data_IF_907262039794
#
_entry.id   IF_907262039794
#
_cell.length_a   1.000
_cell.length_b   1.000
_cell.length_c   1.000
_cell.angle_alpha   90.00
_cell.angle_beta   90.00
_cell.angle_gamma   90.00
#
_symmetry.space_group_name_H-M   'P 1'
#
loop_
_entity.id
_entity.type
_entity.pdbx_description
1 polymer ?
#
# COMPACT_ATOMS: atom_id res chain seq x y z
N UNK A 1 -45.77 48.57 5.34
CA UNK A 1 -44.08 47.93 6.03
C UNK A 1 -43.96 46.51 5.42
N UNK A 2 -42.62 46.31 4.56
CA UNK A 2 -42.48 45.26 3.63
C UNK A 2 -41.09 44.55 3.93
N UNK A 3 -41.47 43.71 4.71
CA UNK A 3 -39.60 42.64 5.40
C UNK A 3 -39.23 42.20 4.00
N UNK A 4 -38.21 42.14 3.48
CA UNK A 4 -37.55 41.45 1.91
C UNK A 4 -36.68 40.41 2.44
N UNK A 5 -37.37 39.24 2.64
CA UNK A 5 -36.63 38.37 3.09
C UNK A 5 -35.60 37.82 1.99
N UNK A 6 -34.33 38.15 2.49
CA UNK A 6 -33.36 37.68 1.49
C UNK A 6 -32.83 36.11 2.36
N UNK A 7 -33.43 35.05 0.66
CA UNK A 7 -33.08 33.65 0.95
C UNK A 7 -31.82 33.70 0.17
N UNK A 8 -30.52 33.39 1.22
CA UNK A 8 -29.29 33.21 0.75
C UNK A 8 -29.07 31.74 0.31
N UNK A 9 -29.29 31.43 -1.09
CA UNK A 9 -28.78 29.84 -1.32
C UNK A 9 -27.45 29.49 -0.70
N UNK A 10 -26.99 29.34 0.14
CA UNK A 10 -25.67 28.56 0.31
C UNK A 10 -25.48 26.91 -0.97
N UNK A 11 -24.88 27.25 -1.87
CA UNK A 11 -24.69 26.17 -2.85
C UNK A 11 -23.14 25.28 -1.86
N UNK A 12 -23.70 24.29 -1.67
CA UNK A 12 -23.08 23.28 -0.92
C UNK A 12 -22.11 22.61 -2.33
N UNK A 13 -21.59 23.71 -2.89
CA UNK A 13 -19.75 22.69 -4.01
C UNK A 13 -19.78 21.62 -3.34
N UNK A 14 -20.23 20.45 -3.21
CA UNK A 14 -19.54 19.11 -3.25
C UNK A 14 -18.56 18.86 -4.09
N UNK A 15 -17.17 19.07 -3.40
CA UNK A 15 -16.00 19.07 -4.16
C UNK A 15 -16.34 17.37 -4.56
N UNK A 16 -16.59 16.91 -5.24
CA UNK A 16 -16.47 15.20 -5.38
C UNK A 16 -14.77 15.09 -5.93
N UNK A 17 -14.46 14.05 -5.33
CA UNK A 17 -12.96 14.07 -5.59
C UNK A 17 -13.03 13.47 -6.87
N UNK A 18 -12.04 14.51 -7.66
CA UNK A 18 -11.71 14.56 -9.69
C UNK A 18 -10.77 12.83 -9.36
N UNK A 19 -10.90 12.77 -10.57
CA UNK A 19 -9.39 11.87 -11.12
C UNK A 19 -8.66 12.66 -10.67
N UNK A 20 -7.73 11.84 -10.14
CA UNK A 20 -6.01 12.21 -10.36
C UNK A 20 -5.40 11.42 -9.55
N UNK A 21 -4.21 11.18 -10.50
CA UNK A 21 -2.83 10.65 -9.89
C UNK A 21 -2.54 11.23 -8.49
N UNK A 22 -2.06 9.97 -7.78
CA UNK A 22 -2.16 10.45 -6.12
C UNK A 22 -0.26 10.36 -6.08
N UNK A 23 0.25 11.22 -5.98
CA UNK A 23 2.19 11.56 -5.48
C UNK A 23 2.44 10.76 -4.25
N UNK A 24 3.77 9.70 -4.29
CA UNK A 24 3.78 9.22 -3.39
C UNK A 24 5.29 10.33 -2.64
N UNK A 25 4.99 10.77 -1.20
CA UNK A 25 6.04 11.71 -0.89
C UNK A 25 7.62 11.42 -0.66
N UNK A 26 7.62 10.32 -0.18
CA UNK A 26 9.21 9.99 -0.73
C UNK A 26 9.73 9.33 -1.96
N UNK A 27 8.85 9.68 -2.88
CA UNK A 27 9.21 9.24 -4.31
C UNK A 27 8.98 10.21 -5.32
N UNK A 28 9.98 9.83 -6.37
CA UNK A 28 9.67 10.55 -7.77
C UNK A 28 8.57 10.01 -8.29
N UNK A 29 7.22 9.80 -7.87
CA UNK A 29 6.48 9.00 -8.12
C UNK A 29 4.98 9.02 -7.55
N UNK A 30 4.23 8.49 -8.58
CA UNK A 30 2.40 8.43 -8.35
C UNK A 30 1.59 7.84 -8.95
N UNK A 31 0.92 7.38 -8.09
CA UNK A 31 -0.30 5.80 -8.00
C UNK A 31 -1.48 6.62 -9.64
N UNK A 32 -1.59 5.80 -10.61
CA UNK A 32 -2.49 6.16 -11.26
C UNK A 32 -3.97 6.27 -11.07
N UNK A 33 -4.64 6.97 -10.93
CA UNK A 33 -5.91 6.95 -10.96
C UNK A 33 -6.96 5.96 -12.40
N UNK A 34 -7.05 5.09 -12.17
CA UNK A 34 -7.86 4.09 -12.70
C UNK A 34 -9.02 4.82 -13.52
N UNK A 35 -9.64 5.82 -12.52
CA UNK A 35 -10.80 6.22 -13.59
C UNK A 35 -10.34 6.99 -14.77
N UNK A 36 -9.24 7.33 -14.75
CA UNK A 36 -8.88 8.07 -16.14
C UNK A 36 -8.93 7.23 -17.28
N UNK A 37 -8.79 5.99 -16.79
CA UNK A 37 -8.25 4.82 -17.96
C UNK A 37 -9.95 4.01 -18.22
N UNK A 38 -11.06 4.42 -17.23
CA UNK A 38 -12.50 4.03 -17.50
C UNK A 38 -12.24 2.18 -16.78
N UNK A 39 -11.56 2.35 -16.07
CA UNK A 39 -11.36 1.35 -15.36
C UNK A 39 -11.85 1.37 -13.72
N UNK A 40 -12.60 0.60 -13.00
CA UNK A 40 -13.21 0.56 -12.02
C UNK A 40 -12.29 -0.39 -10.96
N UNK A 41 -12.28 -0.36 -9.40
CA UNK A 41 -11.20 -0.69 -8.74
C UNK A 41 -11.86 -2.62 -9.01
N UNK A 42 -13.20 -2.46 -8.89
CA UNK A 42 -13.82 -4.06 -8.62
C UNK A 42 -13.75 -4.17 -10.03
N UNK A 43 -13.72 -3.89 -10.88
CA UNK A 43 -13.21 -4.43 -12.41
C UNK A 43 -11.66 -5.40 -12.54
N UNK A 44 -10.53 -4.03 -12.08
CA UNK A 44 -9.32 -4.67 -11.74
C UNK A 44 -8.95 -6.04 -10.70
N UNK A 45 -10.19 -6.00 -9.58
CA UNK A 45 -10.19 -7.38 -8.47
C UNK A 45 -10.71 -8.22 -9.30
N UNK A 46 -11.42 -8.21 -9.91
CA UNK A 46 -11.91 -9.62 -10.80
C UNK A 46 -10.74 -9.69 -11.87
N UNK A 47 -10.48 -9.23 -12.51
CA UNK A 47 -9.23 -9.56 -13.40
C UNK A 47 -7.95 -10.06 -12.87
N UNK A 48 -7.72 -10.21 -11.49
CA UNK A 48 -7.00 -10.46 -10.62
C UNK A 48 -6.93 -12.10 -10.96
N UNK A 49 -5.77 -12.80 -11.24
CA UNK A 49 -5.38 -14.25 -11.64
C UNK A 49 -5.59 -15.08 -10.32
N UNK A 50 -5.99 -15.84 -9.91
CA UNK A 50 -6.32 -16.45 -8.56
C UNK A 50 -5.80 -17.88 -8.22
N UNK A 51 -5.68 -18.68 -9.81
CA UNK A 51 -4.93 -20.29 -9.58
C UNK A 51 -4.32 -20.05 -9.55
N UNK A 52 -2.96 -19.16 -10.56
CA UNK A 52 -2.05 -18.87 -10.98
C UNK A 52 -1.04 -19.08 -9.84
N UNK A 53 -1.51 -18.84 -8.64
CA UNK A 53 -0.80 -18.42 -6.96
C UNK A 53 -1.03 -19.31 -6.18
N UNK A 54 -0.45 -19.88 -5.79
CA UNK A 54 0.01 -20.87 -4.84
C UNK A 54 -0.42 -20.43 -2.94
N UNK A 55 -1.58 -19.63 -2.75
CA UNK A 55 -2.13 -18.89 -2.11
C UNK A 55 -1.50 -19.35 -0.44
N UNK A 56 -1.48 -20.45 -0.16
CA UNK A 56 -0.88 -20.88 0.70
C UNK A 56 0.51 -21.03 1.13
N UNK A 57 1.14 -21.13 0.10
CA UNK A 57 3.07 -21.20 0.11
C UNK A 57 3.51 -20.23 -0.80
N UNK A 58 2.87 -19.13 -1.46
CA UNK A 58 3.21 -18.01 -1.94
C UNK A 58 3.59 -16.78 -0.78
N UNK A 59 4.70 -16.45 -1.23
CA UNK A 59 5.06 -14.75 -0.07
C UNK A 59 4.07 -13.82 -0.86
N UNK A 60 3.61 -13.01 0.26
CA UNK A 60 2.30 -11.80 -0.02
C UNK A 60 2.70 -10.99 -1.02
N UNK A 61 4.49 -10.59 -0.95
CA UNK A 61 5.15 -9.57 -2.13
C UNK A 61 5.35 -10.45 -3.41
N UNK A 62 5.26 -11.65 -3.88
CA UNK A 62 5.30 -11.96 -5.27
C UNK A 62 4.52 -11.94 -5.59
N UNK A 63 2.80 -12.43 -4.88
CA UNK A 63 1.43 -11.60 -5.41
C UNK A 63 1.52 -10.57 -5.84
N UNK A 64 1.81 -9.55 -4.73
CA UNK A 64 1.15 -8.28 -4.89
C UNK A 64 2.22 -7.31 -6.26
N UNK A 65 3.50 -8.07 -6.40
CA UNK A 65 4.16 -7.57 -7.84
C UNK A 65 3.20 -8.46 -8.83
N UNK A 66 2.80 -9.47 -9.07
CA UNK A 66 2.69 -9.84 -10.03
C UNK A 66 1.37 -9.49 -10.93
N UNK A 67 0.19 -9.35 -9.18
CA UNK A 67 -0.88 -8.11 -10.05
C UNK A 67 -0.47 -7.36 -10.84
N UNK A 68 0.01 -6.55 -9.80
CA UNK A 68 0.41 -5.15 -10.16
C UNK A 68 1.12 -5.20 -12.01
N UNK A 69 1.71 -6.20 -11.77
CA UNK A 69 3.20 -6.10 -13.36
C UNK A 69 1.58 -6.78 -14.20
N UNK A 70 0.63 -7.16 -14.08
CA UNK A 70 -0.53 -7.66 -14.94
C UNK A 70 -1.58 -6.60 -15.12
N UNK A 71 -1.52 -5.46 -14.02
CA UNK A 71 -2.36 -4.52 -13.85
C UNK A 71 -1.82 -3.15 -15.43
N UNK A 72 -0.39 -3.11 -15.11
CA UNK A 72 0.42 -2.66 -16.16
C UNK A 72 0.17 -3.31 -17.36
N UNK A 73 0.88 -4.74 -17.56
CA UNK A 73 0.51 -4.93 -18.83
C UNK A 73 -0.92 -5.00 -19.40
N UNK A 74 -2.23 -5.45 -18.79
CA UNK A 74 -3.25 -5.41 -19.65
C UNK A 74 -4.28 -4.46 -19.28
N UNK A 75 -3.84 -3.74 -18.52
CA UNK A 75 -4.76 -2.01 -18.47
C UNK A 75 -3.95 -0.69 -18.51
N UNK A 76 -2.44 -0.79 -18.87
CA UNK A 76 -1.68 0.12 -18.51
C UNK A 76 -1.90 1.02 -17.32
N UNK A 77 -2.17 0.33 -16.39
CA UNK A 77 -1.96 1.14 -14.90
C UNK A 77 -0.92 0.29 -13.89
N UNK A 78 -0.53 1.85 -13.63
CA UNK A 78 0.91 2.23 -12.83
C UNK A 78 0.12 2.15 -10.73
N UNK A 79 0.13 1.18 -10.61
CA UNK A 79 -0.29 0.75 -9.19
C UNK A 79 0.44 1.01 -8.58
N UNK A 80 0.48 1.25 -6.93
CA UNK A 80 1.39 1.36 -5.99
C UNK A 80 1.35 0.25 -4.95
N UNK A 81 1.95 -0.23 -3.98
CA UNK A 81 1.85 -1.09 -2.80
C UNK A 81 2.05 -0.42 -1.59
N UNK A 82 1.44 -1.23 -0.44
CA UNK A 82 1.00 -1.23 0.73
C UNK A 82 1.48 -1.70 1.44
N UNK A 83 2.65 -1.70 1.78
CA UNK A 83 3.36 -2.58 3.16
C UNK A 83 2.87 -2.02 4.68
N UNK A 84 2.33 -3.49 5.29
CA UNK A 84 1.80 -3.32 6.59
C UNK A 84 3.13 -4.20 7.47
N UNK A 85 3.37 -3.59 8.89
CA UNK A 85 4.85 -4.47 9.72
C UNK A 85 3.64 -4.45 10.94
N UNK A 86 3.81 -5.49 11.41
CA UNK A 86 3.43 -6.03 12.89
C UNK A 86 4.05 -5.38 13.95
N UNK A 87 3.43 -5.49 14.59
CA UNK A 87 4.18 -5.07 16.16
C UNK A 87 4.03 -6.64 17.39
N UNK A 88 4.53 -6.20 18.32
CA UNK A 88 4.07 -7.29 19.41
C UNK A 88 2.55 -7.68 19.71
N UNK A 89 1.61 -6.99 19.74
CA UNK A 89 0.34 -6.36 19.69
C UNK A 89 -0.08 -7.04 18.69
N UNK A 90 0.40 -6.97 17.75
CA UNK A 90 -1.02 -7.35 16.13
C UNK A 90 -0.03 -8.92 15.39
N UNK A 91 1.09 -9.34 15.82
CA UNK A 91 1.86 -10.31 15.51
C UNK A 91 1.96 -11.41 16.20
N UNK A 92 1.38 -12.53 15.73
CA UNK A 92 1.23 -14.02 16.10
C UNK A 92 2.37 -14.15 16.54
N UNK A 93 2.55 -14.85 17.97
CA UNK A 93 3.68 -14.73 18.75
C UNK A 93 4.61 -15.65 18.64
N UNK A 94 4.56 -16.80 17.23
CA UNK A 94 5.17 -18.00 16.89
C UNK A 94 6.02 -17.92 16.70
N UNK A 95 7.20 -18.99 16.45
CA UNK A 95 8.43 -19.23 15.00
C UNK A 95 7.59 -19.10 14.03
N UNK A 96 6.88 -19.12 12.74
CA UNK A 96 6.65 -19.03 12.25
C UNK A 96 5.79 -17.33 11.54
N UNK A 97 6.25 -16.31 12.41
CA UNK A 97 5.22 -15.51 12.16
C UNK A 97 5.74 -14.34 10.97
N UNK A 98 4.99 -14.30 10.79
CA UNK A 98 4.36 -13.00 9.07
C UNK A 98 4.88 -11.82 9.93
N UNK A 99 6.14 -11.08 9.81
CA UNK A 99 6.20 -9.84 10.38
C UNK A 99 5.82 -8.47 9.85
N UNK A 100 5.26 -9.01 8.17
CA UNK A 100 4.74 -7.78 7.68
C UNK A 100 3.85 -8.73 6.73
N UNK A 101 2.85 -8.10 6.06
CA UNK A 101 2.34 -8.21 5.12
C UNK A 101 1.75 -7.09 3.89
N UNK A 102 1.74 -7.55 2.93
CA UNK A 102 1.83 -6.48 1.49
C UNK A 102 0.45 -6.23 0.73
N UNK A 103 0.19 -5.51 -0.23
CA UNK A 103 -0.86 -5.50 -0.83
C UNK A 103 -0.81 -4.60 -2.04
N UNK A 104 -1.44 -4.67 -3.51
CA UNK A 104 -1.93 -3.86 -4.45
C UNK A 104 -2.19 -2.98 -4.07
N UNK A 105 -1.76 -1.48 -4.15
CA UNK A 105 -2.59 -0.25 -4.19
C UNK A 105 -2.83 0.31 -5.37
N UNK A 106 -4.23 0.53 -5.43
CA UNK A 106 -4.52 1.66 -6.76
C UNK A 106 -5.58 2.77 -6.30
N UNK A 107 -6.09 3.71 -7.12
CA UNK A 107 -6.61 4.93 -7.06
C UNK A 107 -7.77 4.84 -8.21
N UNK A 108 -8.69 4.98 -7.25
CA UNK A 108 -9.98 5.60 -8.55
C UNK A 108 -10.76 6.89 -7.99
N UNK A 109 -10.75 7.99 -8.54
CA UNK A 109 -11.25 9.30 -8.00
C UNK A 109 -11.08 9.45 -7.06
N UNK A 110 -9.38 10.31 -7.13
CA UNK A 110 -8.71 10.55 -5.96
C UNK A 110 -8.43 9.54 -4.97
N UNK A 111 -9.25 8.17 -4.69
CA UNK A 111 -9.06 7.56 -3.66
C UNK A 111 -8.37 6.73 -3.34
N UNK A 112 -7.69 6.31 -2.23
CA UNK A 112 -6.61 5.03 -2.54
C UNK A 112 -7.54 3.87 -2.03
N UNK A 113 -7.67 2.42 -2.86
CA UNK A 113 -7.73 1.14 -2.61
C UNK A 113 -7.23 0.04 -2.51
N UNK A 114 -7.01 -0.82 -1.58
CA UNK A 114 -5.94 -1.79 -1.46
C UNK A 114 -7.02 -2.94 -2.17
N UNK A 115 -6.21 -4.08 -2.84
CA UNK A 115 -6.85 -4.85 -3.56
C UNK A 115 -5.87 -6.10 -3.47
N UNK A 116 -6.40 -6.86 -2.64
CA UNK A 116 -5.74 -8.14 -2.16
C UNK A 116 -7.09 -9.55 -2.16
N UNK A 117 -7.18 -10.09 -3.26
CA UNK A 117 -7.93 -11.23 -3.74
C UNK A 117 -7.18 -12.62 -3.19
N UNK A 118 -6.21 -12.69 -2.79
CA UNK A 118 -5.47 -14.05 -2.14
C UNK A 118 -5.68 -14.37 -1.02
N UNK A 119 -6.69 -13.71 -0.35
CA UNK A 119 -7.78 -14.65 0.96
C UNK A 119 -8.94 -14.65 0.68
N UNK A 120 -9.25 -14.68 -0.81
CA UNK A 120 -10.74 -15.85 -1.09
C UNK A 120 -12.12 -15.27 -0.66
N UNK A 121 -12.83 -15.52 0.18
CA UNK A 121 -13.79 -15.55 0.80
C UNK A 121 -13.72 -14.23 1.77
N UNK A 122 -12.69 -14.16 2.33
CA UNK A 122 -12.45 -13.18 3.67
C UNK A 122 -12.24 -11.36 2.53
N UNK A 123 -11.58 -11.59 1.74
CA UNK A 123 -11.53 -10.24 1.12
C UNK A 123 -12.17 -10.56 -0.43
N UNK A 124 -13.39 -10.14 -0.53
CA UNK A 124 -14.12 -10.81 -2.21
C UNK A 124 -14.18 -9.22 -2.65
N UNK A 125 -13.89 -8.28 -2.33
CA UNK A 125 -13.55 -6.44 -2.96
C UNK A 125 -12.43 -5.83 -2.46
N UNK A 126 -12.06 -4.95 -3.43
CA UNK A 126 -11.30 -3.87 -2.72
C UNK A 126 -11.64 -3.51 -1.77
N UNK A 127 -10.80 -2.75 -0.40
CA UNK A 127 -11.27 -2.60 0.90
C UNK A 127 -10.29 -0.90 0.45
N UNK A 128 -11.03 -0.04 1.48
CA UNK A 128 -10.21 1.15 2.15
C UNK A 128 -8.58 1.00 2.84
N UNK A 129 -8.03 1.71 2.85
CA UNK A 129 -6.26 1.36 3.33
C UNK A 129 -6.66 1.13 4.92
N UNK A 130 -7.87 1.95 5.48
CA UNK A 130 -8.14 1.62 6.86
C UNK A 130 -9.28 0.27 7.26
N UNK A 131 -9.92 -0.18 6.59
CA UNK A 131 -10.91 -1.22 6.38
C UNK A 131 -9.75 -2.66 6.41
N UNK A 132 -8.88 -2.49 5.44
CA UNK A 132 -7.84 -3.46 5.19
C UNK A 132 -6.66 -3.31 6.18
N UNK A 133 -6.15 -2.37 6.59
CA UNK A 133 -5.06 -2.39 8.08
C UNK A 133 -6.19 -2.83 8.95
N UNK A 134 -7.26 -2.63 9.15
CA UNK A 134 -7.87 -3.16 10.60
C UNK A 134 -7.78 -4.28 10.29
N UNK A 135 -8.21 -5.07 9.08
CA UNK A 135 -8.68 -6.71 8.97
C UNK A 135 -7.33 -7.42 9.54
N UNK A 136 -6.21 -6.91 8.33
CA UNK A 136 -5.21 -7.77 9.32
C UNK A 136 -4.41 -7.12 10.38
N UNK A 137 -4.06 -6.25 10.77
CA UNK A 137 -3.37 -5.47 11.99
C UNK A 137 -4.36 -5.96 13.32
N UNK A 138 -6.13 -5.90 12.88
CA UNK A 138 -7.04 -5.81 14.15
C UNK A 138 -7.11 -4.45 14.84
N UNK A 139 -6.04 -3.98 14.22
CA UNK A 139 -6.23 -2.72 14.85
C UNK A 139 -6.55 -1.26 13.64
N UNK A 140 -6.72 0.49 14.33
CA UNK A 140 -6.93 1.62 13.21
C UNK A 140 -5.62 2.20 14.02
N UNK A 141 -4.94 2.06 15.13
CA UNK A 141 -3.89 3.03 15.44
C UNK A 141 -2.66 2.47 14.96
N UNK A 142 -2.68 2.53 13.47
CA UNK A 142 -1.04 2.73 12.50
C UNK A 142 -0.74 3.57 12.46
N UNK A 143 0.69 3.64 12.00
CA UNK A 143 0.98 5.22 11.93
C UNK A 143 2.18 4.93 9.95
N UNK A 144 1.76 5.70 9.19
CA UNK A 144 2.34 5.69 8.64
C UNK A 144 3.75 5.95 8.38
N UNK A 145 4.98 5.30 7.95
CA UNK A 145 6.71 5.41 8.06
C UNK A 145 6.96 6.40 7.29
N UNK A 146 7.71 7.44 7.80
CA UNK A 146 8.01 8.64 7.15
C UNK A 146 9.65 8.60 6.84
N UNK A 147 10.08 8.84 5.51
CA UNK A 147 11.54 8.80 5.38
C UNK A 147 12.28 9.56 6.20
N UNK A 148 12.43 10.02 7.08
CA UNK A 148 13.08 10.96 8.11
C UNK A 148 13.25 9.70 9.21
N UNK A 149 12.40 8.71 9.19
CA UNK A 149 12.01 7.74 10.65
C UNK A 149 13.29 6.17 10.65
N UNK A 150 14.31 6.89 10.18
CA UNK A 150 15.38 5.82 9.37
C UNK A 150 15.78 4.44 10.58
N UNK A 151 15.65 4.50 12.21
CA UNK A 151 15.52 3.38 13.00
C UNK A 151 14.48 2.58 12.67
N UNK A 152 13.21 3.21 12.42
CA UNK A 152 12.11 2.39 12.09
C UNK A 152 12.24 1.51 10.43
N UNK A 153 13.02 2.92 9.31
CA UNK A 153 13.05 1.54 8.14
C UNK A 153 14.21 0.55 8.34
N UNK A 154 15.19 0.72 9.41
CA UNK A 154 16.27 0.10 9.53
C UNK A 154 15.97 -1.34 9.88
N UNK A 155 14.75 -1.17 10.70
CA UNK A 155 14.12 -2.74 11.19
C UNK A 155 13.86 -3.43 9.88
N UNK A 156 13.33 -2.97 8.69
CA UNK A 156 12.82 -3.69 7.31
C UNK A 156 13.85 -4.43 7.10
N UNK A 157 15.68 -4.44 7.29
CA UNK A 157 16.26 -5.29 6.92
C UNK A 157 16.33 -6.33 7.99
N UNK A 158 15.93 -6.39 9.11
CA UNK A 158 16.05 -7.30 10.46
C UNK A 158 15.36 -8.48 10.01
N UNK A 159 14.22 -8.19 10.11
CA UNK A 159 13.03 -9.62 9.31
C UNK A 159 11.70 -10.04 10.79
N UNK A 160 11.65 -8.75 11.37
CA UNK A 160 11.43 -9.04 12.59
C UNK A 160 10.30 -7.92 12.71
N UNK A 161 8.90 -8.39 13.81
CA UNK A 161 8.01 -7.33 14.37
C UNK A 161 8.44 -6.04 14.67
N UNK A 162 8.01 -4.91 14.53
CA UNK A 162 8.54 -3.76 15.25
C UNK A 162 8.30 -3.61 16.42
N UNK A 163 8.71 -2.52 17.27
CA UNK A 163 8.32 -2.20 18.36
C UNK A 163 7.27 -0.90 18.47
N UNK A 164 6.25 -1.71 19.39
CA UNK A 164 5.22 -1.02 19.59
C UNK A 164 5.38 0.50 20.22
N UNK A 165 6.26 1.14 21.04
CA UNK A 165 6.66 2.15 21.66
C UNK A 165 7.57 2.60 20.97
N UNK A 166 8.15 3.80 20.10
CA UNK A 166 8.79 4.32 19.99
C UNK A 166 9.45 5.56 20.35
N UNK A 167 10.30 6.39 19.52
CA UNK A 167 10.58 8.12 19.53
C UNK A 167 9.22 8.91 19.18
N UNK A 168 8.61 8.00 18.21
CA UNK A 168 7.53 8.37 17.44
C UNK A 168 6.04 8.02 17.78
N UNK A 169 6.09 7.65 18.90
CA UNK A 169 4.85 7.42 19.83
C UNK A 169 4.72 5.78 19.73
N UNK A 170 3.26 5.70 20.72
CA UNK A 170 3.60 3.78 20.80
C UNK A 170 1.58 3.66 19.54
N UNK A 171 2.15 2.71 18.84
CA UNK A 171 1.09 2.24 17.75
C UNK A 171 1.12 0.55 17.98
N UNK A 172 0.03 0.34 17.01
CA UNK A 172 -0.18 -1.38 16.94
C UNK A 172 0.26 -1.82 15.42
N UNK A 173 0.80 -1.36 14.88
CA UNK A 173 1.53 -1.45 13.22
C UNK A 173 1.72 -0.59 12.86
N UNK A 174 2.75 -0.51 11.57
CA UNK A 174 3.30 0.61 11.13
C UNK A 174 2.80 0.19 9.47
N UNK A 175 2.94 1.22 8.13
CA UNK A 175 2.96 0.80 6.89
C UNK A 175 3.64 1.56 6.10
N UNK A 176 4.02 1.70 4.72
CA UNK A 176 4.81 2.15 3.62
C UNK A 176 3.74 1.68 2.48
N UNK A 177 4.10 2.93 1.89
CA UNK A 177 2.94 3.32 0.81
C UNK A 177 4.36 3.00 -0.48
N UNK A 178 4.34 2.70 -1.57
CA UNK A 178 5.99 2.80 -2.05
C UNK A 178 5.51 1.76 -3.35
N UNK A 179 6.39 2.28 -4.49
CA UNK A 179 6.28 2.44 -5.97
C UNK A 179 6.33 0.61 -6.29
N UNK A 180 5.43 0.33 -7.66
CA UNK A 180 5.56 -1.10 -7.50
C UNK A 180 6.51 -1.69 -7.77
N UNK A 181 7.38 -1.54 -8.25
CA UNK A 181 8.93 -2.08 -8.66
C UNK A 181 9.64 -2.52 -6.98
N UNK A 182 9.15 -1.83 -5.69
CA UNK A 182 9.64 -2.71 -4.52
C UNK A 182 8.90 -4.07 -4.07
N UNK A 183 10.17 -4.73 -4.09
CA UNK A 183 9.64 -5.87 -3.96
C UNK A 183 9.60 -6.53 -2.37
N UNK A 184 10.72 -6.23 -1.51
CA UNK A 184 10.53 -6.44 -0.33
C UNK A 184 10.73 -5.66 0.71
N UNK A 185 10.56 -5.65 2.04
CA UNK A 185 10.70 -4.32 2.99
C UNK A 185 12.46 -4.20 3.07
N UNK A 186 13.10 -5.17 2.57
CA UNK A 186 14.76 -4.60 2.70
C UNK A 186 14.63 -3.81 1.45
N UNK A 187 14.12 -4.20 0.06
CA UNK A 187 14.25 -3.20 -0.73
C UNK A 187 13.55 -1.87 -0.69
N UNK A 188 12.81 -1.54 -0.14
CA UNK A 188 12.33 -0.40 0.53
C UNK A 188 13.32 0.64 1.44
N UNK A 189 14.03 0.03 2.24
CA UNK A 189 15.02 0.44 3.44
C UNK A 189 16.18 0.53 2.53
N UNK A 190 16.38 0.10 1.35
CA UNK A 190 17.57 0.29 0.85
C UNK A 190 17.36 1.25 -0.19
N UNK A 191 16.71 2.14 -0.59
CA UNK A 191 15.71 3.15 -1.30
C UNK A 191 16.28 4.45 -0.19
N UNK A 192 14.94 4.51 0.92
CA UNK A 192 15.28 5.07 1.39
C UNK A 192 16.31 5.30 2.90
N UNK A 193 17.41 4.71 3.15
CA UNK A 193 18.34 4.93 3.71
C UNK A 193 19.87 4.97 3.20
N UNK A 194 19.29 4.49 1.45
CA UNK A 194 20.60 4.88 0.87
C UNK A 194 21.84 3.60 1.33
N UNK A 195 21.54 2.92 2.10
CA UNK A 195 22.52 1.40 2.28
C UNK A 195 22.00 0.31 2.13
N UNK A 196 22.89 -0.45 2.22
CA UNK A 196 22.34 -1.81 2.17
C UNK A 196 22.20 -2.72 3.63
N UNK A 197 21.86 -3.57 3.80
CA UNK A 197 21.47 -4.26 5.40
C UNK A 197 23.03 -4.21 5.59
N UNK A 198 24.45 -4.27 4.90
CA UNK A 198 25.38 -4.17 5.89
C UNK A 198 26.15 -2.77 5.37
N UNK A 199 25.44 -1.77 5.97
CA UNK A 199 25.66 -0.30 5.90
C UNK A 199 26.25 -0.02 5.03
N UNK A 200 26.30 -0.41 3.54
CA UNK A 200 27.27 -0.17 2.79
C UNK A 200 26.46 0.91 1.61
N UNK A 201 27.03 2.29 1.51
CA UNK A 201 26.46 2.86 0.46
C UNK A 201 26.01 2.69 -0.63
N UNK A 202 24.53 2.48 -1.01
CA UNK A 202 23.74 2.12 -2.55
C UNK A 202 22.96 3.31 -2.86
N UNK A 203 22.75 2.89 -3.92
CA UNK A 203 21.36 4.04 -4.63
C UNK A 203 20.52 3.15 -5.66
N UNK A 204 19.78 2.32 -4.47
CA UNK A 204 18.81 1.63 -5.09
C UNK A 204 17.24 2.40 -5.15
N UNK A 205 17.23 2.58 -6.33
CA UNK A 205 15.67 2.78 -7.30
C UNK A 205 15.53 1.42 -7.94
N UNK A 206 14.00 1.50 -7.83
CA UNK A 206 13.32 0.57 -8.90
C UNK A 206 11.46 1.12 -8.74
N UNK A 207 11.39 1.89 -9.18
CA UNK A 207 9.88 2.40 -9.01
C UNK A 207 9.12 1.35 -10.14
N UNK A 208 9.90 0.96 -11.11
CA UNK A 208 9.31 -0.40 -12.26
C UNK A 208 8.96 -1.65 -11.83
N UNK A 209 8.89 -2.69 -12.47
CA UNK A 209 8.70 -4.20 -12.19
C UNK A 209 9.76 -4.02 -13.27
N UNK A 210 10.29 -5.11 -12.45
CA UNK A 210 11.18 -5.75 -13.82
C UNK A 210 10.89 -7.03 -15.16
N UNK A 211 10.89 -6.86 -15.68
CA UNK A 211 9.93 -8.00 -16.76
C UNK A 211 10.88 -9.31 -16.76
N UNK A 212 12.36 -9.51 -16.57
CA UNK A 212 12.96 -10.90 -16.30
C UNK A 212 12.76 -11.19 -14.63
N UNK A 213 11.85 -10.43 -14.18
CA UNK A 213 12.17 -11.42 -12.67
C UNK A 213 10.24 -11.70 -12.59
N UNK A 214 9.02 -11.90 -13.46
CA UNK A 214 7.89 -12.26 -13.18
C UNK A 214 7.58 -13.51 -14.00
N UNK A 215 8.81 -14.24 -14.89
CA UNK A 215 8.84 -15.47 -15.88
C UNK A 215 10.19 -16.09 -15.95
#
# INVERSE_FOLDING_TARGET
MNKLLVLTTTALISTGAFAQNVPLPDYNWSTDDIALKGITKEKLFKSMNRSMIKLGASICSNRALLWLHDFKRHHDVDGSKLFLFYTGKTGNTGETTWWYHVTPLVVENGVEYTIDAGFGRSINSPLLIKDWITKFAGSTNCKEIRANETDLIDRMFRGRVFPETTQYGTYDCYYKKVPAGYWTPASVAMNLLGVTSAGTATTFERPEINKNEVY
#
